data_IF_308526340899
#
_entry.id   IF_308526340899
#
_cell.length_a   1.000
_cell.length_b   1.000
_cell.length_c   1.000
_cell.angle_alpha   90.00
_cell.angle_beta   90.00
_cell.angle_gamma   90.00
#
_symmetry.space_group_name_H-M   'P 1'
#
loop_
_entity.id
_entity.type
_entity.pdbx_description
1 polymer ?
#
# COMPACT_ATOMS: atom_id res chain seq x y z
N UNK A 1 5.47 -15.02 4.75
CA UNK A 1 6.52 -14.05 3.64
C UNK A 1 6.16 -11.96 4.03
N UNK A 2 7.11 -11.65 4.53
CA UNK A 2 7.38 -10.00 5.13
C UNK A 2 8.05 -9.18 4.31
N UNK A 3 6.48 -8.13 4.07
CA UNK A 3 7.07 -7.32 2.82
C UNK A 3 6.73 -6.06 3.41
N UNK A 4 7.48 -5.07 2.83
CA UNK A 4 6.72 -3.73 2.89
C UNK A 4 6.87 -2.78 1.78
N UNK A 5 5.72 -2.11 1.23
CA UNK A 5 5.66 -1.39 0.23
C UNK A 5 5.84 0.46 0.87
N UNK A 6 6.59 0.66 -0.08
CA UNK A 6 6.45 2.09 0.57
C UNK A 6 7.17 3.43 -0.50
N UNK A 7 6.83 4.37 -0.36
CA UNK A 7 7.49 5.49 -0.87
C UNK A 7 8.52 5.97 -0.23
N UNK A 8 9.91 6.17 -0.24
CA UNK A 8 11.22 6.70 -0.03
C UNK A 8 10.98 8.26 0.25
N UNK A 9 10.40 9.27 -0.46
CA UNK A 9 10.22 10.27 -0.39
C UNK A 9 8.86 10.74 0.56
N UNK A 10 8.24 9.43 1.22
CA UNK A 10 7.66 9.86 2.39
C UNK A 10 7.44 9.64 3.45
N UNK A 11 7.34 11.19 4.25
CA UNK A 11 7.85 11.07 5.88
C UNK A 11 7.00 10.58 6.72
N UNK A 12 5.84 10.37 6.55
CA UNK A 12 4.87 9.28 7.27
C UNK A 12 5.02 7.36 7.12
N UNK A 13 5.75 7.70 6.00
CA UNK A 13 5.76 5.68 5.70
C UNK A 13 7.14 5.59 6.28
N UNK A 14 8.19 6.48 6.27
CA UNK A 14 9.36 6.24 6.81
C UNK A 14 9.83 6.35 8.57
N UNK A 15 8.19 7.02 9.27
CA UNK A 15 8.14 7.22 10.44
C UNK A 15 7.77 5.99 10.90
N UNK A 16 6.64 5.62 9.90
CA UNK A 16 5.73 4.38 10.46
C UNK A 16 6.79 2.62 10.40
N UNK A 17 7.69 3.21 9.34
CA UNK A 17 8.50 2.12 8.84
C UNK A 17 9.80 2.19 10.19
N UNK A 18 10.18 2.91 10.72
CA UNK A 18 11.14 3.32 11.76
C UNK A 18 10.59 2.63 13.38
N UNK A 19 8.93 2.89 13.44
CA UNK A 19 8.41 2.57 14.14
C UNK A 19 8.05 0.77 14.53
N UNK A 20 8.46 0.55 13.32
CA UNK A 20 8.03 -1.01 13.54
C UNK A 20 9.18 -1.68 13.37
N UNK A 21 10.35 -1.10 13.06
CA UNK A 21 11.52 -1.68 12.83
C UNK A 21 11.97 -3.15 12.91
N UNK A 22 11.38 -3.10 11.41
CA UNK A 22 11.57 -4.58 10.61
C UNK A 22 12.72 -5.07 10.75
N UNK A 23 12.92 -6.32 10.87
CA UNK A 23 14.20 -7.47 10.90
C UNK A 23 14.72 -7.05 9.53
N UNK A 24 15.75 -7.77 9.07
CA UNK A 24 16.71 -8.07 7.72
C UNK A 24 15.60 -9.18 7.42
N UNK A 25 14.63 -9.57 7.98
CA UNK A 25 13.39 -11.02 6.71
C UNK A 25 12.83 -10.03 6.27
N UNK A 26 12.08 -8.78 6.51
CA UNK A 26 11.19 -7.97 5.79
C UNK A 26 12.00 -7.30 4.73
N UNK A 27 11.15 -7.49 3.84
CA UNK A 27 11.37 -7.41 1.94
C UNK A 27 10.55 -5.86 1.96
N UNK A 28 11.65 -4.89 1.99
CA UNK A 28 11.46 -3.16 1.48
C UNK A 28 11.48 -3.10 0.26
N UNK A 29 10.56 -2.86 -0.37
CA UNK A 29 9.95 -1.90 -1.98
C UNK A 29 9.59 -0.99 -2.02
N UNK A 30 10.27 -0.27 -2.74
CA UNK A 30 10.40 0.60 -2.61
C UNK A 30 9.61 1.23 -3.99
N UNK A 31 8.44 1.64 -4.28
CA UNK A 31 7.04 1.69 -5.50
C UNK A 31 7.51 2.54 -6.30
N UNK A 32 8.30 3.76 -6.61
CA UNK A 32 8.82 4.59 -7.27
C UNK A 32 9.47 3.92 -8.22
N UNK A 33 10.94 3.36 -7.72
CA UNK A 33 11.85 2.98 -8.85
C UNK A 33 11.48 1.25 -8.85
N UNK A 34 10.64 0.87 -8.51
CA UNK A 34 9.99 -0.36 -8.59
C UNK A 34 8.99 -0.60 -8.61
N UNK A 35 7.95 -0.23 -9.84
CA UNK A 35 6.43 -0.58 -9.94
C UNK A 35 6.27 -1.70 -8.86
N UNK A 36 4.72 -1.56 -8.78
CA UNK A 36 4.15 -2.87 -8.62
C UNK A 36 3.57 -3.47 -9.57
N UNK A 37 3.85 -4.84 -9.53
CA UNK A 37 3.33 -5.96 -10.78
C UNK A 37 1.97 -6.23 -10.22
N UNK A 38 1.16 -6.38 -11.83
CA UNK A 38 0.00 -7.30 -11.19
C UNK A 38 -0.15 -8.22 -10.60
N UNK A 39 0.57 -9.48 -10.44
CA UNK A 39 0.26 -10.52 -9.26
C UNK A 39 0.53 -10.25 -8.02
N UNK A 40 1.51 -8.95 -8.02
CA UNK A 40 1.29 -8.57 -6.61
C UNK A 40 0.00 -7.70 -6.07
N UNK A 41 -0.16 -7.03 -7.12
CA UNK A 41 -1.67 -6.50 -6.57
C UNK A 41 -3.00 -7.65 -6.56
N UNK A 42 -2.67 -8.39 -7.13
CA UNK A 42 -3.67 -9.12 -6.88
C UNK A 42 -3.80 -9.85 -5.44
N UNK A 43 -2.77 -10.28 -5.33
CA UNK A 43 -2.33 -10.64 -3.61
C UNK A 43 -2.65 -10.25 -2.94
N UNK A 44 -2.73 -8.86 -3.36
CA UNK A 44 -2.65 -7.47 -2.07
C UNK A 44 -4.38 -6.98 -2.25
N UNK A 45 -5.14 -7.59 -3.41
CA UNK A 45 -6.54 -7.48 -3.22
C UNK A 45 -7.00 -8.93 -2.22
N UNK A 46 -6.80 -10.16 -2.63
CA UNK A 46 -7.16 -11.24 -1.87
C UNK A 46 -6.88 -10.84 -1.05
N UNK A 47 -5.78 -10.44 0.03
CA UNK A 47 -5.79 -9.90 1.36
C UNK A 47 -6.28 -9.06 1.91
N UNK A 48 -6.48 -7.84 0.97
CA UNK A 48 -7.10 -6.50 2.01
C UNK A 48 -8.83 -6.89 1.25
N UNK A 49 -9.34 -7.25 0.14
CA UNK A 49 -10.79 -7.93 -0.24
C UNK A 49 -10.91 -7.27 -1.49
N UNK A 50 -10.69 -5.64 -1.91
CA UNK A 50 -10.87 -5.45 -2.94
C UNK A 50 -9.33 -4.22 -3.19
N UNK A 51 -9.66 -3.92 -4.43
CA UNK A 51 -8.72 -2.69 -5.48
C UNK A 51 -8.87 -1.40 -4.63
N UNK A 52 -10.24 -1.21 -4.42
CA UNK A 52 -10.61 0.19 -4.01
C UNK A 52 -10.12 0.45 -2.67
N UNK A 53 -9.99 -1.18 -1.56
CA UNK A 53 -9.65 -0.83 -0.33
C UNK A 53 -8.14 -0.53 -0.17
N UNK A 54 -7.07 -0.64 -1.33
CA UNK A 54 -5.87 -0.35 -1.46
C UNK A 54 -5.72 0.83 -2.09
N UNK A 55 -6.58 1.67 -2.59
CA UNK A 55 -6.48 3.00 -3.49
C UNK A 55 -6.90 4.28 -2.93
N UNK A 56 -5.37 5.08 -3.54
CA UNK A 56 -5.53 6.63 -2.49
C UNK A 56 -6.21 7.48 -3.31
N UNK A 57 -7.49 7.59 -2.72
CA UNK A 57 -8.12 9.35 -3.01
C UNK A 57 -7.56 10.38 -2.73
N UNK A 58 -6.51 10.55 -2.18
CA UNK A 58 -5.82 11.53 -1.27
C UNK A 58 -4.87 12.18 -2.12
N UNK A 59 -3.79 11.40 -3.22
CA UNK A 59 -3.42 11.45 -4.57
C UNK A 59 -3.50 12.86 -5.35
N UNK A 60 -2.70 14.05 -5.63
CA UNK A 60 -2.80 14.81 -6.71
C UNK A 60 -3.64 14.65 -7.75
N UNK A 61 -3.05 13.66 -8.37
CA UNK A 61 -3.49 12.96 -9.16
C UNK A 61 -4.90 12.75 -9.52
N UNK A 62 -5.31 12.08 -8.53
CA UNK A 62 -6.24 11.94 -8.36
C UNK A 62 -7.74 13.14 -8.47
N UNK A 63 -7.21 14.08 -8.27
CA UNK A 63 -8.30 15.29 -8.31
C UNK A 63 -7.72 15.72 -9.69
N UNK A 64 -6.63 15.77 -10.26
CA UNK A 64 -5.97 16.15 -11.47
C UNK A 64 -6.62 15.67 -12.78
N UNK A 65 -6.98 14.31 -12.69
CA UNK A 65 -7.54 13.34 -13.30
C UNK A 65 -9.34 13.59 -13.20
N UNK A 66 -9.68 14.20 -12.41
CA UNK A 66 -11.56 14.33 -12.39
C UNK A 66 -11.75 13.07 -12.23
N UNK A 67 -10.99 12.23 -11.41
CA UNK A 67 -11.52 11.11 -10.78
C UNK A 67 -12.57 10.83 -9.57
N UNK A 68 -13.07 12.30 -9.23
CA UNK A 68 -13.65 12.40 -8.14
C UNK A 68 -15.20 12.17 -8.71
N UNK A 69 -15.55 12.51 -9.93
CA UNK A 69 -16.84 12.88 -10.48
C UNK A 69 -17.01 11.63 -11.15
N UNK A 70 -16.01 10.27 -11.56
CA UNK A 70 -16.10 9.32 -12.10
C UNK A 70 -16.94 8.22 -10.99
N UNK A 71 -17.90 7.38 -11.78
CA UNK A 71 -18.07 5.72 -11.14
C UNK A 71 -17.37 4.82 -11.22
N UNK A 72 -15.83 4.95 -10.60
CA UNK A 72 -15.06 3.62 -11.04
C UNK A 72 -15.28 2.11 -10.43
N UNK A 73 -14.68 1.70 -10.86
CA UNK A 73 -15.20 0.18 -10.53
C UNK A 73 -14.27 -0.58 -9.99
N UNK A 74 -14.51 -1.45 -9.53
CA UNK A 74 -12.96 -2.60 -9.15
C UNK A 74 -11.84 -2.80 -10.17
N UNK A 75 -12.29 -3.13 -11.70
CA UNK A 75 -11.07 -2.26 -12.34
C UNK A 75 -10.15 -1.88 -12.91
N UNK A 76 -11.24 -0.55 -12.36
CA UNK A 76 -10.71 1.26 -12.79
C UNK A 76 -9.28 1.33 -11.45
N UNK A 77 -9.85 0.76 -10.52
CA UNK A 77 -9.09 0.89 -9.40
C UNK A 77 -7.33 0.53 -9.54
N UNK A 78 -7.68 -1.01 -10.13
CA UNK A 78 -6.62 -1.94 -10.18
C UNK A 78 -5.82 -1.01 -11.31
N UNK A 79 -6.45 -1.11 -12.52
CA UNK A 79 -5.49 -0.18 -13.48
C UNK A 79 -5.12 1.09 -13.50
N UNK A 80 -5.87 1.68 -12.86
CA UNK A 80 -5.04 3.74 -12.26
C UNK A 80 -3.69 2.41 -10.99
N UNK A 81 -3.97 1.97 -10.04
CA UNK A 81 -2.33 1.55 -9.10
C UNK A 81 -1.82 1.51 -9.95
N UNK A 82 -1.72 0.32 -11.09
CA UNK A 82 -0.95 0.10 -11.85
C UNK A 82 -0.01 1.24 -12.94
N UNK A 83 -1.09 1.96 -13.40
CA UNK A 83 -0.34 2.89 -14.47
C UNK A 83 0.65 4.14 -13.47
N UNK A 84 0.19 4.12 -11.81
CA UNK A 84 0.70 4.96 -11.60
C UNK A 84 0.46 4.68 -10.03
N UNK A 85 1.88 4.75 -9.13
CA UNK A 85 2.29 4.31 -8.37
C UNK A 85 1.58 5.18 -6.88
N UNK A 86 1.14 6.68 -7.41
CA UNK A 86 0.68 7.44 -6.33
C UNK A 86 -0.50 6.85 -6.05
N UNK A 87 -1.31 6.18 -6.88
CA UNK A 87 -2.47 5.50 -6.47
C UNK A 87 -2.73 4.66 -5.18
N UNK A 88 -1.78 3.67 -5.14
CA UNK A 88 -1.03 2.97 -3.67
C UNK A 88 -1.59 3.67 -2.88
N UNK A 89 -2.71 3.05 -1.56
CA UNK A 89 -2.16 3.67 0.25
C UNK A 89 -0.84 3.38 0.65
N UNK A 90 -0.05 4.26 1.37
CA UNK A 90 1.26 3.80 1.46
C UNK A 90 1.35 4.31 3.14
N UNK A 91 1.79 3.51 4.19
CA UNK A 91 2.64 2.24 3.75
C UNK A 91 1.85 1.06 3.34
N UNK A 92 1.94 -0.30 2.64
CA UNK A 92 1.51 -1.35 2.88
C UNK A 92 2.71 -2.71 3.24
N UNK A 93 1.85 -3.01 4.11
CA UNK A 93 2.28 -4.01 5.44
C UNK A 93 1.80 -5.18 4.70
N UNK A 94 2.69 -6.33 4.32
CA UNK A 94 2.22 -7.68 4.18
C UNK A 94 3.15 -8.56 5.34
N UNK A 95 2.28 -9.25 5.82
CA UNK A 95 3.22 -10.16 6.74
C UNK A 95 2.01 -11.71 7.07
N UNK A 96 2.62 -12.65 6.05
CA UNK A 96 2.18 -14.12 5.58
C UNK A 96 0.89 -13.68 5.48
N UNK A 97 0.08 -14.30 5.85
CA UNK A 97 -1.29 -13.89 5.19
C UNK A 97 -2.05 -13.00 5.89
N UNK A 98 -1.30 -11.96 6.24
CA UNK A 98 -1.99 -10.37 6.69
C UNK A 98 -1.90 -9.53 5.80
N UNK A 99 -2.15 -8.42 5.77
CA UNK A 99 -2.20 -7.39 5.01
C UNK A 99 -2.23 -5.90 5.81
N UNK A 100 -1.33 -4.83 6.10
CA UNK A 100 -2.13 -3.76 6.91
C UNK A 100 -1.57 -2.35 5.93
N UNK A 101 -2.62 -1.60 5.95
CA UNK A 101 -2.56 -0.54 4.87
C UNK A 101 -2.95 0.85 4.98
N UNK A 102 -2.04 1.52 4.59
CA UNK A 102 -2.50 2.98 5.02
C UNK A 102 -1.70 3.06 6.78
N UNK A 103 -1.47 4.34 6.84
CA UNK A 103 -0.81 5.18 8.24
C UNK A 103 -1.96 5.10 9.69
N UNK A 104 -2.87 4.70 9.04
CA UNK A 104 -4.07 4.81 10.51
C UNK A 104 -3.10 3.58 11.93
N UNK A 105 -3.39 4.41 13.06
CA UNK A 105 -2.81 3.84 14.37
C UNK A 105 -3.08 2.46 14.34
N UNK A 106 -5.04 1.57 14.37
CA UNK A 106 -4.91 0.68 14.42
C UNK A 106 -4.34 -0.15 13.21
N UNK A 107 -3.69 0.13 12.44
CA UNK A 107 -3.18 -0.85 11.33
C UNK A 107 -1.97 -0.40 11.56
N UNK A 108 -1.28 0.58 11.80
CA UNK A 108 0.11 0.37 12.54
C UNK A 108 0.35 -0.52 13.80
N UNK A 109 -0.30 -0.47 14.40
CA UNK A 109 -0.36 -1.14 15.72
C UNK A 109 -0.58 -2.57 15.84
N UNK A 110 -1.64 -3.20 14.52
CA UNK A 110 -1.56 -4.29 13.93
C UNK A 110 -0.45 -4.46 13.29
N UNK A 111 0.06 -4.14 12.65
CA UNK A 111 1.14 -4.48 11.77
C UNK A 111 2.56 -4.86 12.92
N UNK A 112 2.52 -3.92 13.66
CA UNK A 112 3.78 -4.55 14.98
C UNK A 112 3.53 -5.28 15.85
N UNK A 113 2.55 -6.03 16.12
CA UNK A 113 2.32 -7.52 16.86
C UNK A 113 2.30 -8.13 15.53
N UNK A 114 2.15 -8.29 14.15
CA UNK A 114 2.31 -9.36 13.65
C UNK A 114 3.65 -9.71 13.00
N UNK A 115 4.60 -8.11 12.77
CA UNK A 115 5.96 -8.39 12.76
C UNK A 115 6.56 -9.47 13.73
N UNK A 116 6.36 -9.04 14.92
CA UNK A 116 7.10 -9.51 16.43
C UNK A 116 6.31 -10.35 16.94
N UNK A 117 5.61 -11.70 15.85
CA UNK A 117 5.25 -12.76 16.65
C UNK A 117 5.96 -13.57 15.82
#
# INVERSE_FOLDING_TARGET
MKKIYHLSTCSTCQRIIKTLNPDDSVEMREIKSNKITPQELEQMKELSGSYESLFSRRAMKYRSMGLGDKDLKEEDYKNLILEEYTFLKRPVIIVDNNIFVGSSKKMVEAAQQALNQ
#
